data_IF_214216340583
#
_entry.id   IF_214216340583
#
_cell.length_a   1.000
_cell.length_b   1.000
_cell.length_c   1.000
_cell.angle_alpha   90.00
_cell.angle_beta   90.00
_cell.angle_gamma   90.00
#
_symmetry.space_group_name_H-M   'P 1'
#
loop_
_entity.id
_entity.type
_entity.pdbx_description
1 polymer ?
#
# COMPACT_ATOMS: atom_id res chain seq x y z
N UNK A 1 46.25 5.60 -13.70
CA UNK A 1 44.87 5.45 -14.26
C UNK A 1 43.46 5.78 -13.25
N UNK A 2 42.50 6.71 -13.62
CA UNK A 2 41.49 7.15 -12.46
C UNK A 2 40.35 6.32 -12.93
N UNK A 3 40.06 5.08 -12.28
CA UNK A 3 39.35 4.21 -12.07
C UNK A 3 37.95 5.21 -12.09
N UNK A 4 37.52 5.32 -13.47
CA UNK A 4 35.86 5.93 -13.47
C UNK A 4 34.95 5.28 -13.64
N UNK A 5 34.12 5.65 -12.12
CA UNK A 5 33.22 4.88 -11.36
C UNK A 5 32.27 4.33 -12.87
N UNK A 6 31.96 3.18 -12.55
CA UNK A 6 30.72 2.40 -13.66
C UNK A 6 29.71 3.10 -13.39
N UNK A 7 29.00 3.41 -14.56
CA UNK A 7 27.63 3.89 -14.58
C UNK A 7 26.83 2.99 -15.42
N UNK A 8 27.03 1.66 -15.59
CA UNK A 8 26.25 0.31 -16.12
C UNK A 8 24.85 0.23 -15.81
N UNK A 9 24.65 0.88 -14.51
CA UNK A 9 23.08 0.71 -14.07
C UNK A 9 22.29 1.83 -14.61
N UNK A 10 22.79 3.23 -14.72
CA UNK A 10 22.15 4.40 -15.20
C UNK A 10 22.28 3.64 -16.63
N UNK A 11 23.31 3.61 -17.37
CA UNK A 11 23.39 3.25 -18.92
C UNK A 11 22.67 2.33 -19.45
N UNK A 12 21.89 1.25 -18.32
CA UNK A 12 21.03 0.36 -18.82
C UNK A 12 19.55 0.72 -18.56
N UNK A 13 19.77 1.47 -17.67
CA UNK A 13 18.03 2.21 -17.17
C UNK A 13 18.17 2.95 -18.44
N UNK A 14 18.83 4.39 -18.91
CA UNK A 14 18.59 5.23 -19.98
C UNK A 14 18.58 4.76 -21.21
N UNK A 15 19.05 3.26 -22.02
CA UNK A 15 19.14 2.56 -23.14
C UNK A 15 17.51 2.10 -23.01
N UNK A 16 16.75 1.50 -22.26
CA UNK A 16 15.15 0.95 -22.19
C UNK A 16 14.87 2.38 -22.50
N UNK A 17 15.17 3.58 -22.15
CA UNK A 17 13.74 4.43 -21.79
C UNK A 17 14.38 5.52 -23.66
N UNK A 18 15.76 5.23 -23.88
CA UNK A 18 15.70 5.78 -25.03
C UNK A 18 15.28 4.68 -26.42
N UNK A 19 15.28 3.51 -25.88
CA UNK A 19 13.82 2.97 -26.90
C UNK A 19 12.74 3.35 -27.18
N UNK A 20 12.22 3.39 -25.76
CA UNK A 20 10.80 3.83 -25.73
C UNK A 20 10.13 5.47 -26.36
N UNK A 21 11.47 5.96 -26.05
CA UNK A 21 11.28 8.07 -26.42
C UNK A 21 12.23 8.29 -27.27
N UNK A 22 12.87 7.44 -27.64
CA UNK A 22 13.91 7.73 -28.92
C UNK A 22 15.12 8.91 -28.29
N UNK A 23 14.63 10.20 -29.34
CA UNK A 23 15.96 11.08 -28.72
C UNK A 23 14.95 11.79 -28.11
N UNK A 24 14.62 11.58 -27.59
CA UNK A 24 13.42 12.63 -26.46
C UNK A 24 14.45 12.84 -24.93
N UNK A 25 15.43 14.04 -24.91
CA UNK A 25 15.42 14.31 -23.45
C UNK A 25 15.20 14.44 -22.58
N UNK A 26 15.55 13.95 -21.40
CA UNK A 26 14.43 13.80 -20.71
C UNK A 26 14.84 15.03 -19.29
N UNK A 27 13.82 15.61 -19.01
CA UNK A 27 13.84 16.71 -17.95
C UNK A 27 14.40 15.99 -16.40
N UNK A 28 15.90 16.15 -16.15
CA UNK A 28 16.62 15.50 -15.59
C UNK A 28 16.55 16.26 -14.17
N UNK A 29 16.46 15.70 -13.10
CA UNK A 29 16.76 15.89 -11.40
C UNK A 29 17.51 15.48 -10.42
N UNK A 30 18.53 15.61 -10.25
CA UNK A 30 19.60 15.03 -9.51
C UNK A 30 19.47 15.53 -8.09
N UNK A 31 20.17 14.90 -7.18
CA UNK A 31 20.26 15.56 -5.90
C UNK A 31 21.28 16.18 -5.35
N UNK A 32 21.45 17.50 -4.91
CA UNK A 32 21.98 18.80 -4.52
C UNK A 32 23.69 17.99 -4.19
N UNK A 33 23.34 16.69 -2.75
CA UNK A 33 24.36 16.46 -2.09
C UNK A 33 23.78 14.56 -1.81
N UNK A 34 24.99 13.92 -2.63
CA UNK A 34 24.53 12.72 -2.78
C UNK A 34 24.44 11.95 -1.09
N UNK A 35 23.60 10.74 -1.21
CA UNK A 35 22.97 10.54 -0.01
C UNK A 35 24.24 9.64 0.67
N UNK A 36 25.18 9.00 -0.57
CA UNK A 36 26.38 8.39 0.71
C UNK A 36 27.64 9.81 1.30
N UNK A 37 27.02 10.74 1.01
CA UNK A 37 27.65 12.35 1.03
C UNK A 37 26.90 13.03 2.70
N UNK A 38 25.58 12.39 3.18
CA UNK A 38 24.87 12.89 4.31
C UNK A 38 23.93 13.83 3.78
N UNK A 39 23.33 13.75 2.09
CA UNK A 39 22.24 14.43 1.74
C UNK A 39 21.26 13.67 2.23
N UNK A 40 19.64 14.39 2.21
CA UNK A 40 18.58 13.88 2.83
C UNK A 40 17.96 12.92 1.59
N UNK A 41 18.14 12.95 0.25
CA UNK A 41 17.74 12.04 -0.41
C UNK A 41 17.99 11.13 -1.23
N UNK A 42 17.73 9.87 -0.81
CA UNK A 42 18.62 9.12 -0.92
C UNK A 42 18.19 7.99 -2.89
N UNK A 43 17.39 9.10 -3.53
CA UNK A 43 17.47 8.69 -4.83
C UNK A 43 18.21 9.65 -5.44
N UNK A 44 19.26 9.01 -6.22
CA UNK A 44 20.30 9.45 -7.12
C UNK A 44 19.92 10.88 -8.25
N UNK A 45 18.65 10.48 -8.69
CA UNK A 45 18.25 11.26 -9.77
C UNK A 45 16.57 10.87 -10.03
N UNK A 46 15.62 11.68 -10.78
CA UNK A 46 14.17 11.85 -11.74
C UNK A 46 14.35 12.06 -12.52
N UNK A 47 14.39 11.38 -13.89
CA UNK A 47 14.15 11.47 -15.36
C UNK A 47 12.63 11.93 -15.38
N UNK A 48 11.99 13.17 -16.06
CA UNK A 48 10.97 12.94 -16.60
C UNK A 48 10.47 13.08 -18.49
N UNK A 49 10.26 12.45 -18.52
CA UNK A 49 9.63 12.19 -20.05
C UNK A 49 8.44 13.00 -20.27
N UNK A 50 7.91 13.94 -21.80
CA UNK A 50 6.74 13.95 -21.87
C UNK A 50 5.77 13.37 -22.89
N UNK A 51 4.95 13.00 -22.43
CA UNK A 51 4.03 11.65 -23.88
C UNK A 51 2.89 12.08 -23.76
N UNK A 52 2.09 11.83 -24.84
CA UNK A 52 1.20 12.86 -25.94
C UNK A 52 0.01 11.94 -25.80
N UNK A 53 0.06 10.62 -26.21
CA UNK A 53 -0.47 9.53 -26.71
C UNK A 53 -0.40 8.31 -25.03
N UNK A 54 -1.88 7.39 -24.51
CA UNK A 54 -3.14 8.24 -24.92
C UNK A 54 -4.02 9.15 -24.67
N UNK A 55 -3.26 9.76 -23.64
CA UNK A 55 -3.37 10.91 -22.71
C UNK A 55 -2.36 12.17 -22.57
N UNK A 56 -1.87 13.19 -22.68
CA UNK A 56 -1.17 13.64 -22.59
C UNK A 56 -0.60 13.85 -20.55
N UNK A 57 0.45 13.25 -20.41
CA UNK A 57 1.37 13.15 -19.04
C UNK A 57 2.38 13.31 -19.08
N UNK A 58 3.30 13.73 -18.15
CA UNK A 58 4.55 12.86 -17.54
C UNK A 58 4.91 11.74 -17.37
N UNK A 59 6.13 10.84 -17.97
CA UNK A 59 6.04 10.08 -17.35
C UNK A 59 7.67 9.74 -16.89
N UNK A 60 7.55 9.59 -15.34
CA UNK A 60 8.64 9.86 -14.10
C UNK A 60 9.25 8.66 -14.28
N UNK A 61 10.89 8.73 -13.81
CA UNK A 61 11.63 7.17 -13.67
C UNK A 61 12.69 7.86 -12.50
N UNK A 62 12.70 6.94 -11.55
CA UNK A 62 13.63 7.04 -10.15
C UNK A 62 14.62 6.16 -11.09
N UNK A 63 16.10 6.73 -10.09
CA UNK A 63 17.56 5.94 -9.82
C UNK A 63 17.75 6.22 -8.66
N UNK A 64 18.36 5.15 -8.38
CA UNK A 64 18.93 4.90 -7.37
C UNK A 64 18.16 3.54 -5.75
N UNK A 65 16.95 3.16 -6.51
CA UNK A 65 16.81 1.85 -5.70
C UNK A 65 17.16 0.76 -6.37
N UNK A 66 18.10 0.96 -7.61
CA UNK A 66 18.56 -0.09 -7.73
C UNK A 66 20.34 0.21 -8.17
N UNK A 67 21.32 -0.76 -8.26
CA UNK A 67 22.79 -0.16 -7.91
C UNK A 67 22.87 0.17 -9.75
N UNK A 68 23.24 1.61 -9.12
CA UNK A 68 23.43 2.51 -10.77
C UNK A 68 24.93 2.68 -11.07
N UNK A 69 25.81 2.06 -10.30
CA UNK A 69 27.20 2.40 -10.37
C UNK A 69 27.72 0.84 -10.24
N UNK A 70 28.74 0.50 -9.60
CA UNK A 70 28.79 -0.81 -9.01
C UNK A 70 28.06 -1.70 -8.02
N UNK A 71 28.14 -3.03 -8.81
CA UNK A 71 27.79 -3.40 -7.51
C UNK A 71 28.30 -3.52 -5.60
N UNK A 72 27.20 -3.22 -5.11
CA UNK A 72 27.64 -3.01 -3.61
C UNK A 72 27.06 -3.78 -3.01
N UNK A 73 25.89 -4.87 -3.30
CA UNK A 73 24.58 -5.24 -2.38
C UNK A 73 25.95 -7.12 -2.34
N UNK A 74 25.30 -8.23 -1.57
CA UNK A 74 25.92 -9.40 -1.65
C UNK A 74 24.76 -9.99 -2.45
N UNK A 75 23.52 -9.59 -3.11
CA UNK A 75 22.60 -10.29 -3.84
C UNK A 75 23.50 -9.97 -5.23
N UNK A 76 23.79 -11.66 -5.99
CA UNK A 76 24.00 -11.98 -7.43
C UNK A 76 22.87 -11.74 -8.23
N UNK A 77 21.71 -11.53 -7.34
CA UNK A 77 20.39 -11.87 -8.45
C UNK A 77 20.08 -10.37 -9.04
N UNK A 78 19.30 -9.92 -8.02
CA UNK A 78 19.42 -8.15 -7.62
C UNK A 78 20.41 -7.27 -7.57
N UNK A 79 19.82 -6.19 -8.23
CA UNK A 79 20.53 -4.83 -8.33
C UNK A 79 20.05 -3.94 -7.17
N UNK A 80 20.85 -3.81 -6.45
CA UNK A 80 19.86 -2.81 -4.93
C UNK A 80 18.87 -3.58 -4.46
N UNK A 81 17.77 -2.78 -4.51
CA UNK A 81 16.61 -3.31 -3.96
C UNK A 81 15.42 -4.05 -4.64
N UNK A 82 16.10 -4.01 -6.31
CA UNK A 82 15.40 -5.00 -7.19
C UNK A 82 14.53 -4.22 -8.11
N UNK A 83 14.74 -3.02 -8.00
CA UNK A 83 13.14 -2.36 -8.86
C UNK A 83 13.65 -0.97 -9.06
N UNK A 84 13.04 0.07 -9.67
CA UNK A 84 12.83 1.15 -9.64
C UNK A 84 11.27 2.15 -9.86
N UNK A 85 11.24 2.94 -9.48
CA UNK A 85 9.42 3.58 -9.75
C UNK A 85 9.55 4.36 -10.94
N UNK A 86 8.47 4.00 -11.37
CA UNK A 86 7.89 4.87 -12.55
C UNK A 86 6.73 5.60 -12.33
N UNK A 87 6.13 6.71 -12.73
CA UNK A 87 4.52 7.11 -12.34
C UNK A 87 4.67 8.28 -12.92
N UNK A 88 2.94 8.03 -13.47
CA UNK A 88 2.69 8.92 -15.10
C UNK A 88 1.37 9.85 -14.46
N UNK A 89 1.36 10.58 -14.78
CA UNK A 89 0.89 11.98 -14.28
C UNK A 89 0.56 13.16 -14.99
N UNK A 90 -1.12 13.15 -14.94
CA UNK A 90 -1.40 13.82 -16.36
C UNK A 90 -0.61 14.99 -16.45
N UNK A 91 -0.69 15.41 -17.70
CA UNK A 91 -0.22 16.89 -17.81
C UNK A 91 -0.93 18.11 -18.98
N UNK A 92 -1.32 19.22 -18.32
CA UNK A 92 -1.59 20.31 -19.53
C UNK A 92 -0.31 20.35 -20.44
N UNK A 93 -1.55 21.02 -21.41
CA UNK A 93 -0.42 21.04 -22.89
C UNK A 93 0.88 22.42 -22.66
N UNK A 94 0.20 23.50 -21.38
CA UNK A 94 1.28 24.33 -21.06
C UNK A 94 2.14 23.91 -20.22
N UNK A 95 2.11 23.30 -19.72
CA UNK A 95 3.40 22.26 -18.54
C UNK A 95 4.49 22.14 -19.10
N UNK A 96 5.72 22.64 -19.20
CA UNK A 96 6.39 22.57 -19.47
C UNK A 96 7.89 21.70 -19.02
N UNK A 97 7.66 22.33 -17.66
CA UNK A 97 8.04 21.27 -16.45
C UNK A 97 7.52 20.25 -15.27
N UNK A 98 8.04 19.76 -14.89
CA UNK A 98 7.07 18.62 -14.20
C UNK A 98 7.00 19.28 -12.77
N UNK A 99 5.94 19.05 -12.16
CA UNK A 99 5.47 19.50 -11.10
C UNK A 99 6.52 19.53 -9.89
N UNK A 100 6.92 20.00 -8.89
CA UNK A 100 8.05 19.72 -7.91
C UNK A 100 7.24 18.54 -6.90
N UNK A 101 6.37 18.73 -6.67
CA UNK A 101 5.36 17.53 -6.00
C UNK A 101 5.34 16.44 -5.94
N UNK A 102 5.40 16.18 -7.41
CA UNK A 102 6.05 14.67 -7.92
C UNK A 102 7.19 14.35 -7.94
N UNK A 103 7.95 15.05 -7.86
CA UNK A 103 9.72 14.50 -7.76
C UNK A 103 9.73 14.84 -6.14
N UNK A 104 9.12 15.22 -5.85
CA UNK A 104 9.47 15.08 -3.71
C UNK A 104 7.95 14.05 -3.51
N UNK A 105 7.10 13.67 -3.52
CA UNK A 105 6.68 12.33 -3.72
C UNK A 105 7.46 11.22 -3.54
N UNK A 106 8.20 10.94 -5.37
CA UNK A 106 9.33 10.00 -5.49
C UNK A 106 10.09 9.81 -4.53
N UNK A 107 11.00 10.81 -4.41
CA UNK A 107 12.35 10.92 -3.20
C UNK A 107 11.23 11.01 -1.44
N UNK A 108 10.44 11.03 -1.32
CA UNK A 108 9.84 10.27 0.07
C UNK A 108 9.41 8.91 -0.15
N UNK A 109 8.96 8.31 -1.06
CA UNK A 109 8.86 6.81 -1.41
C UNK A 109 10.95 6.17 -0.84
N UNK A 110 11.76 7.04 -1.88
CA UNK A 110 13.04 6.82 -1.84
C UNK A 110 13.29 6.70 -0.10
N UNK A 111 13.35 7.72 0.34
CA UNK A 111 13.13 7.71 2.30
C UNK A 111 12.87 7.02 2.60
N UNK A 112 11.72 6.39 2.04
CA UNK A 112 10.42 5.35 3.24
C UNK A 112 11.49 3.84 2.92
N UNK A 113 11.88 3.83 1.82
CA UNK A 113 12.44 1.91 1.05
C UNK A 113 13.90 2.58 2.26
N UNK A 114 14.71 3.12 1.96
CA UNK A 114 15.74 3.52 2.52
C UNK A 114 15.96 3.53 4.28
N UNK A 115 14.68 4.17 4.41
CA UNK A 115 15.07 4.15 6.69
C UNK A 115 14.12 3.25 6.86
N UNK A 116 13.16 1.97 6.22
CA UNK A 116 12.51 1.02 6.62
C UNK A 116 13.13 -0.06 6.18
N UNK A 117 14.04 -0.33 5.25
CA UNK A 117 13.96 -1.65 4.35
C UNK A 117 12.94 -2.22 3.46
N UNK A 118 11.85 -1.94 3.72
CA UNK A 118 10.09 -1.93 2.89
C UNK A 118 10.31 -1.95 1.70
N UNK A 119 10.21 -2.75 0.72
CA UNK A 119 10.16 -2.30 -0.62
C UNK A 119 8.81 -2.82 -1.20
N UNK A 120 9.09 -1.93 -2.00
CA UNK A 120 7.51 -1.85 -2.83
C UNK A 120 7.32 -2.94 -4.07
N UNK A 121 6.03 -3.86 -4.42
CA UNK A 121 6.02 -5.08 -5.32
C UNK A 121 4.76 -4.96 -5.75
N UNK A 122 4.66 -5.31 -7.34
CA UNK A 122 3.21 -5.27 -7.94
C UNK A 122 2.41 -5.52 -7.37
N UNK A 123 1.24 -5.14 -6.87
CA UNK A 123 -0.24 -5.68 -6.07
C UNK A 123 0.35 -4.59 -5.07
N UNK A 124 1.61 -4.46 -4.09
CA UNK A 124 1.22 -3.80 -2.97
C UNK A 124 0.20 -1.94 -2.78
N UNK A 125 -0.06 -1.48 -1.76
CA UNK A 125 -0.77 -0.16 -1.53
C UNK A 125 -0.11 0.44 -0.51
N UNK A 126 0.15 1.84 -0.67
CA UNK A 126 0.47 2.23 0.76
C UNK A 126 -0.96 3.62 0.57
N UNK A 127 -1.49 3.73 1.94
CA UNK A 127 -1.86 4.96 2.84
C UNK A 127 -0.97 5.99 3.02
N UNK A 128 -0.77 7.19 2.31
CA UNK A 128 -0.52 8.11 2.81
C UNK A 128 -1.15 8.81 3.63
N UNK A 129 -2.22 8.72 4.70
CA UNK A 129 -2.70 9.09 5.71
C UNK A 129 -2.85 10.63 5.36
N UNK A 130 -3.27 10.97 3.72
CA UNK A 130 -3.67 12.31 3.40
C UNK A 130 -3.54 12.65 1.60
N UNK A 131 -3.51 13.96 1.17
CA UNK A 131 -3.56 14.18 -0.25
C UNK A 131 -2.35 13.59 -0.54
N UNK A 132 -2.65 13.26 -2.01
CA UNK A 132 -0.75 13.15 -2.27
C UNK A 132 0.22 14.11 -2.83
N UNK A 133 -0.55 14.71 -2.71
CA UNK A 133 -0.26 16.32 -3.87
C UNK A 133 -0.67 17.15 -2.89
N UNK A 134 0.26 17.97 -1.60
CA UNK A 134 -0.32 18.60 -0.72
C UNK A 134 -0.66 20.15 -0.80
N UNK A 135 -1.87 20.50 -0.39
CA UNK A 135 -2.39 21.53 -0.82
C UNK A 135 -3.40 22.19 -2.12
N UNK A 136 -3.60 20.82 -2.23
CA UNK A 136 -4.43 19.98 -3.52
C UNK A 136 -5.83 19.61 -2.99
N UNK A 137 -6.87 20.32 -3.84
CA UNK A 137 -8.20 19.02 -3.27
C UNK A 137 -8.75 18.00 -3.90
N UNK A 138 -7.14 17.38 -3.97
CA UNK A 138 -7.30 15.61 -4.54
C UNK A 138 -8.60 14.87 -3.52
N UNK A 139 -8.87 13.98 -4.17
CA UNK A 139 -9.41 12.83 -3.61
C UNK A 139 -8.52 11.65 -3.52
N UNK A 140 -7.16 11.67 -3.88
CA UNK A 140 -6.28 10.63 -3.94
C UNK A 140 -5.30 10.55 -2.65
N UNK A 141 -5.72 9.69 -1.87
CA UNK A 141 -5.16 9.32 -0.40
C UNK A 141 -4.02 8.74 -0.10
N UNK A 142 -3.90 7.43 -1.55
CA UNK A 142 -3.16 6.59 -0.96
C UNK A 142 -2.18 6.35 -2.72
N UNK A 143 -1.52 4.91 -2.52
CA UNK A 143 -0.84 4.98 -3.42
C UNK A 143 -0.87 3.31 -3.80
N UNK A 144 -1.09 2.89 -5.10
CA UNK A 144 -0.90 1.55 -5.10
C UNK A 144 0.31 1.21 -6.36
N UNK A 145 0.81 -0.16 -6.52
CA UNK A 145 1.82 -0.22 -7.07
C UNK A 145 1.50 -1.62 -8.45
N UNK A 146 2.49 -1.30 -9.29
CA UNK A 146 1.63 -2.15 -10.35
C UNK A 146 3.15 -2.79 -11.51
N UNK A 147 3.27 -3.70 -12.34
CA UNK A 147 4.13 -3.84 -13.01
C UNK A 147 4.14 -2.61 -14.17
N UNK A 148 4.75 -1.99 -14.56
CA UNK A 148 4.82 -0.58 -15.90
C UNK A 148 4.24 -1.20 -16.96
N UNK A 149 3.37 -1.05 -17.87
CA UNK A 149 2.64 -1.62 -18.90
C UNK A 149 3.40 -1.44 -19.84
N UNK A 150 4.42 -0.62 -20.13
CA UNK A 150 5.69 -0.32 -21.33
C UNK A 150 6.90 -1.05 -21.06
N UNK A 151 7.60 -1.38 -19.99
CA UNK A 151 8.98 -1.83 -19.48
C UNK A 151 8.22 -3.10 -18.96
N UNK A 152 9.63 -3.44 -19.31
CA UNK A 152 9.89 -5.07 -19.14
C UNK A 152 11.14 -5.23 -17.79
N UNK A 153 11.34 -5.99 -17.13
CA UNK A 153 12.11 -6.39 -15.99
C UNK A 153 13.38 -6.27 -17.37
N UNK A 154 14.30 -5.30 -16.34
CA UNK A 154 15.88 -5.14 -17.14
C UNK A 154 16.72 -6.31 -16.22
N UNK A 155 17.99 -6.54 -17.34
CA UNK A 155 19.30 -7.49 -16.75
C UNK A 155 20.20 -5.87 -16.74
N UNK A 156 21.32 -5.85 -15.76
CA UNK A 156 22.10 -4.80 -16.00
C UNK A 156 23.04 -5.47 -15.23
N UNK A 157 24.67 -5.25 -15.59
CA UNK A 157 25.74 -5.72 -15.21
C UNK A 157 25.58 -5.81 -13.40
N UNK A 158 24.74 -5.01 -12.59
CA UNK A 158 24.65 -5.25 -11.15
C UNK A 158 23.71 -6.22 -10.65
N UNK A 159 23.02 -6.68 -11.44
CA UNK A 159 21.57 -7.82 -11.52
C UNK A 159 20.44 -7.24 -11.98
N UNK A 160 19.23 -8.02 -11.70
CA UNK A 160 17.79 -8.05 -12.25
C UNK A 160 17.20 -7.13 -11.51
N UNK A 161 16.78 -6.18 -12.30
CA UNK A 161 15.62 -4.71 -11.38
C UNK A 161 14.22 -4.46 -12.23
N UNK A 162 13.33 -4.70 -11.92
CA UNK A 162 12.02 -4.20 -12.64
C UNK A 162 11.52 -2.42 -12.39
N UNK A 163 10.38 -2.32 -13.07
CA UNK A 163 10.03 -0.71 -13.10
C UNK A 163 8.60 -1.40 -12.56
N UNK A 164 8.60 -0.61 -11.00
CA UNK A 164 7.04 -0.72 -10.67
C UNK A 164 6.30 0.95 -10.74
N UNK A 165 5.19 0.94 -11.58
CA UNK A 165 4.72 1.95 -11.47
C UNK A 165 3.79 2.11 -10.55
N UNK A 166 3.92 3.64 -9.70
CA UNK A 166 3.11 4.09 -9.05
C UNK A 166 1.79 4.56 -9.22
N UNK A 167 0.66 4.33 -8.57
CA UNK A 167 -0.54 5.01 -9.31
C UNK A 167 -1.23 5.87 -8.38
N UNK A 168 -1.60 6.84 -8.22
CA UNK A 168 -2.56 7.39 -6.90
C UNK A 168 -3.69 6.82 -6.76
N UNK A 169 -4.34 6.80 -6.10
CA UNK A 169 -5.93 6.18 -5.79
C UNK A 169 -6.72 6.84 -4.46
N UNK A 170 -7.62 6.71 -4.58
CA UNK A 170 -8.55 7.54 -3.36
C UNK A 170 -8.37 6.36 -2.47
N UNK A 171 -8.89 6.88 -1.04
CA UNK A 171 -9.22 5.83 0.03
C UNK A 171 -10.41 5.02 -0.46
N UNK A 172 -11.45 5.13 -0.70
CA UNK A 172 -12.40 4.27 -1.17
C UNK A 172 -12.01 2.89 -2.39
N UNK A 173 -10.99 3.13 -3.10
CA UNK A 173 -10.40 2.72 -3.95
C UNK A 173 -9.34 1.75 -3.49
N UNK A 174 -8.48 2.21 -2.37
CA UNK A 174 -7.54 1.38 -1.26
C UNK A 174 -8.58 0.28 -0.61
N UNK A 175 -9.78 0.91 0.42
CA UNK A 175 -10.60 -0.02 0.66
C UNK A 175 -11.33 -1.29 -0.39
N UNK A 176 -11.34 -0.66 -1.53
CA UNK A 176 -11.74 -1.79 -2.59
C UNK A 176 -11.19 -2.44 -2.77
N UNK A 177 -9.57 -2.29 -3.14
CA UNK A 177 -8.12 -3.25 -3.17
C UNK A 177 -7.96 -4.17 -1.80
N UNK A 178 -8.16 -3.47 -0.49
CA UNK A 178 -8.16 -4.40 0.50
C UNK A 178 -9.04 -5.42 0.62
N UNK A 179 -10.21 -5.04 0.13
CA UNK A 179 -11.90 -6.45 0.15
C UNK A 179 -11.25 -7.02 -0.84
N UNK A 180 -10.53 -6.89 -2.19
CA UNK A 180 -10.02 -8.45 -3.50
C UNK A 180 -9.29 -7.49 -3.43
N UNK A 181 -8.05 -7.42 -4.51
CA UNK A 181 -6.85 -7.29 -4.84
C UNK A 181 -6.71 -6.11 -5.53
N UNK A 182 -5.08 -5.62 -5.73
CA UNK A 182 -4.87 -4.50 -6.41
C UNK A 182 -4.78 -4.68 -7.66
N UNK A 183 -4.14 -5.87 -8.11
CA UNK A 183 -3.92 -5.90 -9.62
C UNK A 183 -5.20 -6.15 -10.35
N UNK A 184 -6.48 -6.82 -9.64
CA UNK A 184 -8.07 -6.87 -10.16
C UNK A 184 -8.91 -5.83 -10.31
N UNK A 185 -8.39 -4.59 -9.38
CA UNK A 185 -9.16 -3.29 -9.37
C UNK A 185 -8.39 -2.91 -10.50
N UNK A 186 -7.15 -2.41 -10.63
CA UNK A 186 -6.42 -1.78 -11.63
C UNK A 186 -6.97 -1.83 -13.13
N UNK A 187 -6.86 -3.50 -13.04
CA UNK A 187 -7.26 -3.76 -14.35
C UNK A 187 -8.37 -3.67 -15.00
N UNK A 188 -9.78 -3.82 -13.83
CA UNK A 188 -11.25 -3.27 -14.50
C UNK A 188 -11.10 -1.52 -14.76
N UNK A 189 -10.43 -0.98 -14.09
CA UNK A 189 -9.80 0.54 -14.27
C UNK A 189 -9.51 0.68 -15.83
N UNK A 190 -8.54 -0.30 -15.77
CA UNK A 190 -7.85 0.58 -17.65
C UNK A 190 -8.50 1.10 -18.74
N UNK A 191 -9.54 1.04 -18.88
CA UNK A 191 -10.45 1.16 -19.89
C UNK A 191 -10.76 3.09 -19.66
N UNK A 192 -10.71 3.48 -18.17
CA UNK A 192 -11.17 4.83 -17.79
C UNK A 192 -9.66 5.31 -17.19
N UNK A 193 -8.37 4.74 -17.10
CA UNK A 193 -7.13 5.17 -16.69
C UNK A 193 -6.09 4.55 -17.75
N UNK A 194 -6.10 4.74 -18.80
CA UNK A 194 -5.18 3.87 -19.70
C UNK A 194 -3.61 3.97 -19.43
N UNK A 195 -3.04 2.84 -19.41
CA UNK A 195 -1.09 2.99 -18.99
C UNK A 195 -1.03 3.65 -17.33
N UNK A 196 -2.57 3.16 -16.62
CA UNK A 196 -2.49 3.92 -15.41
C UNK A 196 -2.28 5.05 -14.83
N UNK A 197 -2.59 6.53 -15.47
CA UNK A 197 -2.12 7.55 -15.87
C UNK A 197 -3.05 8.01 -14.51
N UNK A 198 -2.17 8.42 -13.65
CA UNK A 198 -2.68 9.45 -12.12
C UNK A 198 -3.23 11.05 -12.55
N UNK A 199 -4.46 10.83 -12.24
CA UNK A 199 -5.30 12.30 -13.02
C UNK A 199 -5.18 12.82 -11.41
N UNK A 200 -5.37 13.76 -10.87
CA UNK A 200 -5.37 14.33 -9.49
C UNK A 200 -6.90 15.26 -9.34
N UNK A 201 -7.36 15.46 -10.68
CA UNK A 201 -8.94 15.90 -10.29
C UNK A 201 -9.95 14.79 -10.49
N UNK A 202 -9.40 13.39 -10.21
CA UNK A 202 -10.37 12.18 -11.00
C UNK A 202 -11.45 11.95 -9.50
N UNK A 203 -12.64 11.79 -9.80
CA UNK A 203 -13.18 10.89 -8.69
C UNK A 203 -12.84 9.46 -8.91
N UNK A 204 -13.94 8.36 -7.58
CA UNK A 204 -13.49 7.30 -7.19
C UNK A 204 -13.68 6.45 -8.93
N UNK A 205 -13.24 5.51 -9.30
CA UNK A 205 -13.50 4.54 -10.00
C UNK A 205 -14.59 3.57 -9.79
N UNK A 206 -14.43 3.21 -8.23
CA UNK A 206 -15.61 2.73 -7.89
C UNK A 206 -16.84 2.44 -8.03
N UNK A 207 -17.44 3.93 -8.36
CA UNK A 207 -18.63 4.48 -8.83
C UNK A 207 -19.05 4.10 -9.99
N UNK A 208 -18.01 4.08 -11.04
CA UNK A 208 -18.20 3.05 -12.26
C UNK A 208 -18.98 1.83 -12.48
N UNK A 209 -20.11 1.56 -13.06
CA UNK A 209 -20.64 0.42 -12.69
C UNK A 209 -20.36 -0.93 -13.37
N UNK A 210 -19.40 -1.00 -14.13
CA UNK A 210 -18.43 -2.06 -14.96
C UNK A 210 -17.39 -2.53 -13.80
N UNK A 211 -16.75 -1.35 -13.34
CA UNK A 211 -15.61 -1.36 -11.93
C UNK A 211 -16.62 -2.46 -11.00
N UNK A 212 -17.69 -1.46 -10.37
CA UNK A 212 -18.34 -2.48 -9.20
C UNK A 212 -18.58 -3.47 -9.41
N UNK A 213 -18.87 -3.64 -10.53
CA UNK A 213 -19.54 -5.58 -10.80
C UNK A 213 -18.28 -6.25 -11.18
N UNK A 214 -17.33 -5.30 -11.96
CA UNK A 214 -16.18 -6.19 -11.61
C UNK A 214 -15.34 -7.01 -9.94
N UNK A 215 -15.16 -5.59 -9.21
CA UNK A 215 -14.88 -5.69 -8.03
C UNK A 215 -16.03 -7.07 -6.89
N UNK A 216 -17.38 -6.58 -7.35
CA UNK A 216 -18.05 -7.39 -6.78
C UNK A 216 -17.57 -8.92 -7.02
N UNK A 217 -17.87 -9.09 -8.43
CA UNK A 217 -17.61 -10.65 -8.72
C UNK A 217 -16.28 -11.35 -8.30
N UNK A 218 -15.35 -10.08 -8.55
CA UNK A 218 -13.67 -10.23 -7.71
C UNK A 218 -13.56 -10.83 -6.03
N UNK A 219 -14.24 -10.41 -5.67
CA UNK A 219 -14.56 -11.09 -4.02
C UNK A 219 -15.22 -12.09 -3.96
N UNK A 220 -16.22 -12.09 -4.76
CA UNK A 220 -17.53 -13.53 -4.64
C UNK A 220 -16.34 -14.50 -5.34
N UNK A 221 -15.66 -14.11 -6.52
CA UNK A 221 -14.63 -15.88 -6.56
C UNK A 221 -13.64 -16.16 -5.89
N UNK A 222 -13.00 -14.92 -5.65
CA UNK A 222 -11.28 -15.18 -4.84
C UNK A 222 -11.14 -14.47 -3.65
N UNK A 223 -11.98 -13.61 -3.43
CA UNK A 223 -11.82 -13.11 -2.17
C UNK A 223 -10.82 -12.13 -1.54
N UNK A 224 -10.41 -11.60 -0.83
CA UNK A 224 -9.44 -10.82 0.11
C UNK A 224 -8.00 -11.40 -0.48
N UNK A 225 -7.12 -11.11 -0.53
CA UNK A 225 -5.70 -10.97 -1.21
C UNK A 225 -5.11 -10.34 0.10
N UNK A 226 -5.57 -9.30 1.19
CA UNK A 226 -5.13 -8.85 2.25
C UNK A 226 -4.76 -9.63 3.10
N UNK A 227 -4.05 -10.00 3.38
CA UNK A 227 -3.33 -11.12 4.44
C UNK A 227 -3.39 -10.75 6.01
N UNK A 228 -3.13 -9.61 6.04
CA UNK A 228 -2.81 -8.60 7.38
C UNK A 228 -2.87 -7.10 7.58
N UNK A 229 -3.65 -6.73 8.61
CA UNK A 229 -3.81 -5.29 8.23
C UNK A 229 -3.18 -4.74 9.63
N UNK A 230 -2.39 -3.70 9.38
CA UNK A 230 -1.57 -3.04 10.53
C UNK A 230 -2.72 -1.91 11.57
N UNK A 231 -3.23 -2.31 12.63
CA UNK A 231 -4.23 -1.44 13.63
C UNK A 231 -3.79 -0.84 14.56
N UNK A 232 -3.70 0.51 14.38
CA UNK A 232 -3.12 1.83 15.95
C UNK A 232 -3.70 0.81 16.98
N UNK A 233 -4.70 0.86 16.91
CA UNK A 233 -5.78 0.92 18.37
C UNK A 233 -6.32 -0.95 18.67
N UNK A 234 -5.23 -2.12 18.54
CA UNK A 234 -5.20 -2.78 18.88
C UNK A 234 -4.53 -3.52 19.90
N UNK A 235 -5.49 -3.75 20.83
CA UNK A 235 -4.84 -4.17 22.07
C UNK A 235 -5.05 -5.61 22.51
N UNK A 236 -5.23 -6.54 23.06
CA UNK A 236 -5.79 -7.91 23.85
C UNK A 236 -5.47 -7.38 25.39
N UNK A 237 -6.36 -8.04 25.83
CA UNK A 237 -6.10 -8.23 27.36
C UNK A 237 -6.87 -9.59 27.99
N UNK A 238 -6.06 -10.37 28.27
CA UNK A 238 -6.24 -12.18 29.01
C UNK A 238 -7.05 -12.15 29.30
N UNK A 239 -7.76 -13.39 29.55
CA UNK A 239 -8.66 -13.70 30.27
C UNK A 239 -8.09 -13.91 31.88
N UNK A 240 -9.03 -13.87 32.77
CA UNK A 240 -8.31 -13.67 34.22
C UNK A 240 -9.76 -14.57 34.95
N UNK A 241 -9.03 -16.08 35.29
CA UNK A 241 -9.37 -16.70 36.30
C UNK A 241 -9.25 -16.25 37.51
N UNK A 242 -10.69 -16.11 38.52
CA UNK A 242 -10.59 -15.53 39.65
C UNK A 242 -11.20 -16.89 40.62
N UNK A 243 -10.42 -16.94 41.91
CA UNK A 243 -10.70 -17.90 42.83
C UNK A 243 -12.22 -18.07 43.52
N UNK A 244 -12.68 -16.70 43.50
CA UNK A 244 -13.85 -16.37 44.50
C UNK A 244 -14.92 -15.29 43.86
N UNK A 245 -14.85 -14.90 42.30
CA UNK A 245 -15.37 -14.34 42.02
C UNK A 245 -15.66 -14.44 40.05
N UNK A 246 -16.73 -14.10 39.36
CA UNK A 246 -16.77 -14.26 38.05
C UNK A 246 -15.82 -14.21 37.24
N UNK A 247 -15.04 -14.62 36.86
CA UNK A 247 -14.25 -14.71 35.65
C UNK A 247 -14.23 -14.02 34.68
N UNK A 248 -13.31 -13.17 34.54
CA UNK A 248 -13.04 -12.11 33.44
C UNK A 248 -12.72 -12.63 32.05
N UNK A 249 -13.48 -11.88 31.18
CA UNK A 249 -13.58 -12.84 30.14
C UNK A 249 -11.92 -12.10 29.00
N UNK A 250 -11.39 -12.86 28.03
CA UNK A 250 -10.66 -11.83 27.07
C UNK A 250 -11.31 -10.77 26.44
N UNK A 251 -10.25 -9.93 26.35
CA UNK A 251 -11.36 -8.72 25.52
C UNK A 251 -10.19 -7.98 24.20
N UNK A 252 -10.81 -7.97 23.17
CA UNK A 252 -10.19 -7.40 21.76
C UNK A 252 -10.49 -6.30 21.60
N UNK A 253 -9.85 -5.65 21.70
CA UNK A 253 -9.94 -3.82 21.42
C UNK A 253 -9.36 -3.64 19.65
N UNK A 254 -10.23 -2.93 19.11
CA UNK A 254 -10.19 -2.11 17.70
C UNK A 254 -10.46 -0.87 17.82
N UNK A 255 -9.81 0.13 17.09
CA UNK A 255 -10.42 1.05 16.62
C UNK A 255 -11.42 1.04 16.02
N UNK A 256 -12.60 1.95 15.72
CA UNK A 256 -13.55 2.43 15.23
C UNK A 256 -13.56 2.72 13.46
N UNK A 257 -12.41 3.05 13.15
CA UNK A 257 -12.07 3.69 11.86
C UNK A 257 -12.19 2.50 10.90
N UNK A 258 -11.39 1.55 11.73
CA UNK A 258 -11.06 0.28 10.89
C UNK A 258 -11.90 -1.10 11.11
N UNK A 259 -12.25 -0.95 12.50
CA UNK A 259 -13.75 -1.95 12.23
C UNK A 259 -14.47 -2.13 11.09
N UNK A 260 -15.27 -1.59 10.64
CA UNK A 260 -15.65 -1.93 8.92
C UNK A 260 -15.16 -2.87 8.10
N UNK A 261 -13.97 -2.43 8.06
CA UNK A 261 -12.58 -2.71 6.81
C UNK A 261 -11.99 -4.27 7.48
N UNK A 262 -12.33 -4.42 8.59
CA UNK A 262 -11.75 -5.76 9.27
C UNK A 262 -12.93 -6.77 9.04
N UNK A 263 -13.87 -6.40 9.05
CA UNK A 263 -15.28 -7.02 8.87
C UNK A 263 -15.87 -7.35 7.34
N UNK A 264 -15.48 -6.91 6.47
CA UNK A 264 -15.19 -6.49 5.13
C UNK A 264 -14.49 -7.95 4.73
N UNK A 265 -13.47 -7.38 5.14
CA UNK A 265 -11.76 -8.12 5.01
C UNK A 265 -12.41 -10.10 5.44
N UNK A 266 -12.31 -10.00 6.46
CA UNK A 266 -13.23 -11.01 7.48
C UNK A 266 -13.56 -11.76 6.67
N UNK A 267 -15.03 -11.59 6.06
CA UNK A 267 -15.52 -12.50 5.36
C UNK A 267 -15.31 -12.84 4.16
N UNK A 268 -14.44 -12.28 3.08
CA UNK A 268 -14.18 -12.45 2.11
C UNK A 268 -12.61 -13.25 2.48
N UNK A 269 -11.63 -13.31 2.82
CA UNK A 269 -10.78 -14.36 3.66
C UNK A 269 -11.18 -15.59 3.96
N UNK A 270 -12.10 -15.62 5.50
CA UNK A 270 -12.19 -16.62 5.85
C UNK A 270 -12.90 -17.73 5.35
N UNK A 271 -14.14 -17.44 4.77
CA UNK A 271 -15.31 -17.86 3.39
C UNK A 271 -14.19 -18.84 2.54
N UNK A 272 -13.14 -18.19 2.38
CA UNK A 272 -11.91 -18.95 1.36
C UNK A 272 -10.87 -19.60 1.75
N UNK A 273 -11.16 -20.16 3.36
CA UNK A 273 -10.59 -20.89 4.23
C UNK A 273 -8.50 -20.25 4.69
N UNK A 274 -8.87 -18.89 4.13
CA UNK A 274 -7.47 -17.78 4.08
C UNK A 274 -7.76 -17.11 5.61
N UNK A 275 -6.41 -17.26 6.43
CA UNK A 275 -6.21 -16.86 7.61
C UNK A 275 -6.24 -14.53 7.27
N UNK A 276 -6.41 -14.23 8.25
CA UNK A 276 -6.40 -12.68 8.77
C UNK A 276 -6.21 -12.52 9.42
N UNK A 277 -4.63 -11.35 9.87
CA UNK A 277 -4.08 -11.50 10.90
C UNK A 277 -4.26 -9.74 11.28
N UNK A 278 -4.46 -9.13 12.05
CA UNK A 278 -4.35 -8.13 12.56
C UNK A 278 -2.93 -8.00 13.28
N UNK A 279 -2.29 -6.40 13.11
CA UNK A 279 -1.20 -6.23 13.65
C UNK A 279 -1.10 -5.04 14.05
N UNK A 280 -0.74 -5.00 15.93
CA UNK A 280 -0.55 -3.67 16.60
C UNK A 280 0.91 -3.65 16.78
N UNK A 281 1.08 -2.88 17.98
CA UNK A 281 2.53 -2.24 18.19
C UNK A 281 2.13 -3.41 19.71
N UNK A 282 3.49 -4.57 19.44
CA UNK A 282 4.10 -5.82 20.08
C UNK A 282 2.63 -6.94 20.40
N UNK A 283 1.52 -6.76 19.15
CA UNK A 283 0.87 -7.93 19.40
C UNK A 283 0.08 -8.26 18.38
N UNK A 284 0.18 -9.43 18.02
CA UNK A 284 -0.47 -10.04 16.58
C UNK A 284 -1.77 -10.95 16.69
N UNK A 285 -2.81 -10.87 16.30
CA UNK A 285 -3.91 -11.42 16.37
C UNK A 285 -4.77 -12.21 14.59
N UNK A 286 -4.36 -13.14 15.12
CA UNK A 286 -4.67 -14.17 13.58
C UNK A 286 -6.03 -14.95 13.61
N UNK A 287 -7.13 -14.45 12.51
CA UNK A 287 -8.06 -15.08 12.62
C UNK A 287 -8.36 -16.53 11.88
N UNK A 288 -8.75 -17.50 11.83
CA UNK A 288 -8.59 -18.59 10.67
C UNK A 288 -9.93 -19.02 11.19
N UNK A 289 -10.01 -20.15 9.73
CA UNK A 289 -11.19 -21.27 9.69
C UNK A 289 -10.94 -21.99 10.29
N UNK A 290 -12.03 -22.43 10.82
CA UNK A 290 -12.50 -23.91 11.60
C UNK A 290 -13.88 -24.21 12.24
N UNK A 291 -14.07 -25.60 12.82
CA UNK A 291 -15.43 -25.87 12.42
C UNK A 291 -15.95 -25.43 13.86
N UNK A 292 -15.13 -25.63 14.86
CA UNK A 292 -15.68 -25.14 16.41
C UNK A 292 -14.51 -23.69 16.23
N UNK A 293 -15.62 -22.55 16.63
CA UNK A 293 -15.36 -21.22 17.57
C UNK A 293 -13.82 -21.83 19.05
N UNK A 294 -12.84 -20.69 18.93
CA UNK A 294 -12.41 -20.92 19.71
C UNK A 294 -10.91 -19.65 19.56
N UNK A 295 -10.19 -19.19 21.00
CA UNK A 295 -9.22 -18.70 20.79
C UNK A 295 -8.37 -19.25 21.42
N UNK A 296 -6.83 -19.40 21.42
CA UNK A 296 -5.37 -19.66 22.09
C UNK A 296 -4.85 -18.50 22.39
N UNK A 297 -4.28 -18.08 23.42
CA UNK A 297 -3.50 -16.58 24.35
C UNK A 297 -2.14 -17.85 24.30
N UNK A 298 -1.37 -16.65 23.20
CA UNK A 298 -0.05 -16.44 23.78
C UNK A 298 1.05 -15.49 24.25
N UNK A 299 2.06 -15.31 24.27
CA UNK A 299 2.24 -13.65 25.02
C UNK A 299 2.15 -12.82 24.03
N UNK A 300 2.80 -12.67 22.69
CA UNK A 300 2.22 -11.54 21.60
C UNK A 300 1.23 -12.02 20.70
N UNK A 301 0.95 -13.49 20.43
CA UNK A 301 0.63 -14.23 19.43
C UNK A 301 -0.74 -14.51 19.42
N UNK A 302 -2.20 -14.22 19.30
CA UNK A 302 -3.19 -14.37 19.42
C UNK A 302 -3.91 -15.36 18.47
N UNK A 303 -4.64 -16.65 18.49
CA UNK A 303 -5.06 -17.40 17.48
C UNK A 303 -6.62 -17.13 17.74
N UNK A 304 -7.48 -17.00 16.37
CA UNK A 304 -8.87 -16.71 17.05
C UNK A 304 -9.18 -18.20 15.88
N UNK A 305 -9.81 -18.85 16.02
CA UNK A 305 -10.40 -19.69 15.27
C UNK A 305 -11.90 -19.47 15.13
N UNK A 306 -12.43 -19.12 13.72
CA UNK A 306 -13.97 -19.27 13.65
C UNK A 306 -14.38 -19.76 12.33
N UNK A 307 -16.18 -19.98 12.95
CA UNK A 307 -16.67 -20.61 11.87
C UNK A 307 -17.52 -19.60 11.10
N UNK A 308 -18.63 -19.65 10.46
CA UNK A 308 -19.24 -19.05 9.44
C UNK A 308 -20.39 -18.81 10.23
N UNK A 309 -20.67 -19.08 11.38
CA UNK A 309 -21.74 -18.15 12.10
C UNK A 309 -21.12 -17.19 13.24
N UNK A 310 -19.46 -17.41 13.63
CA UNK A 310 -19.24 -16.26 14.30
C UNK A 310 -18.18 -15.30 13.35
N UNK A 311 -18.55 -15.56 12.21
CA UNK A 311 -18.20 -14.97 11.69
C UNK A 311 -18.69 -13.65 11.38
N UNK A 312 -20.07 -14.25 11.11
CA UNK A 312 -21.61 -13.24 10.88
C UNK A 312 -21.93 -12.66 11.88
N UNK A 313 -21.50 -13.30 13.14
CA UNK A 313 -21.76 -12.44 14.61
C UNK A 313 -20.80 -11.40 14.90
N UNK A 314 -19.58 -11.64 14.48
CA UNK A 314 -18.79 -10.48 14.39
C UNK A 314 -19.37 -9.69 13.69
N UNK A 315 -18.92 -9.52 12.45
CA UNK A 315 -18.57 -8.58 11.03
C UNK A 315 -20.18 -7.83 11.48
N UNK A 316 -21.69 -8.54 11.93
CA UNK A 316 -22.85 -7.83 12.11
C UNK A 316 -22.58 -6.57 13.32
N UNK A 317 -21.51 -6.34 14.35
CA UNK A 317 -21.44 -5.58 15.13
C UNK A 317 -20.03 -4.82 15.01
N UNK A 318 -19.28 -4.56 13.59
CA UNK A 318 -17.94 -4.40 13.38
C UNK A 318 -18.53 -2.95 12.50
N UNK A 319 -18.65 -1.96 13.48
CA UNK A 319 -19.45 -0.79 12.66
C UNK A 319 -18.51 0.58 13.55
N UNK A 320 -18.40 1.33 12.45
CA UNK A 320 -17.86 2.60 12.86
C UNK A 320 -18.30 3.87 14.14
N UNK A 321 -18.65 2.65 15.68
CA UNK A 321 -18.65 3.79 16.62
C UNK A 321 -18.32 2.73 17.63
N UNK A 322 -18.13 3.52 18.45
CA UNK A 322 -18.08 2.58 20.43
C UNK A 322 -18.96 1.46 20.39
N UNK A 323 -18.56 0.77 20.56
CA UNK A 323 -19.78 -0.69 21.12
C UNK A 323 -19.20 -1.74 21.83
N UNK A 324 -19.53 -2.10 22.86
CA UNK A 324 -18.63 -3.32 23.39
C UNK A 324 -19.41 -4.52 23.53
N UNK A 325 -19.57 -5.59 22.86
CA UNK A 325 -19.96 -7.13 22.44
C UNK A 325 -19.83 -8.30 22.87
N UNK A 326 -20.31 -9.02 23.20
CA UNK A 326 -19.81 -10.46 23.19
C UNK A 326 -20.58 -10.91 22.16
N UNK A 327 -20.03 -12.68 21.76
CA UNK A 327 -19.77 -13.42 20.38
C UNK A 327 -20.82 -14.27 21.29
N UNK A 328 -22.12 -14.95 20.85
CA UNK A 328 -22.74 -16.03 21.68
C UNK A 328 -22.36 -17.44 20.81
N UNK A 329 -21.28 -17.82 19.68
CA UNK A 329 -20.49 -18.77 19.35
C UNK A 329 -19.54 -18.29 19.66
N UNK A 330 -18.78 -17.64 20.57
CA UNK A 330 -17.64 -17.76 21.02
C UNK A 330 -17.23 -16.76 22.58
N UNK A 331 -17.93 -17.88 23.05
CA UNK A 331 -18.15 -17.44 24.46
C UNK A 331 -16.94 -17.33 25.23
N UNK A 332 -16.92 -16.48 26.24
CA UNK A 332 -15.47 -15.75 26.48
C UNK A 332 -14.87 -14.51 25.80
N UNK A 333 -15.12 -14.25 24.78
CA UNK A 333 -14.24 -13.03 24.22
C UNK A 333 -15.04 -11.81 24.36
N UNK A 334 -14.45 -10.93 24.90
CA UNK A 334 -15.49 -9.44 24.70
C UNK A 334 -14.61 -8.75 23.38
N UNK A 335 -15.76 -8.23 22.70
CA UNK A 335 -14.70 -7.12 21.75
C UNK A 335 -15.44 -5.79 21.88
N UNK A 336 -14.17 -5.08 22.01
CA UNK A 336 -14.40 -3.75 22.63
C UNK A 336 -13.82 -2.47 21.38
N UNK A 337 -14.93 -1.83 20.68
CA UNK A 337 -14.54 -0.93 19.55
C UNK A 337 -14.47 0.08 20.25
N UNK A 338 -13.05 1.10 20.24
CA UNK A 338 -13.04 2.40 20.75
C UNK A 338 -12.75 3.51 20.07
N UNK A 339 -13.43 4.37 20.58
CA UNK A 339 -13.13 6.10 19.91
C UNK A 339 -11.67 6.02 18.79
N UNK A 340 -11.49 6.61 17.47
CA UNK A 340 -10.44 6.72 16.60
C UNK A 340 -10.64 8.12 16.67
N UNK A 341 -9.49 8.89 16.87
CA UNK A 341 -8.74 10.53 16.58
C UNK A 341 -8.17 10.19 15.40
N UNK A 342 -8.37 10.91 14.51
CA UNK A 342 -7.28 11.43 13.16
C UNK A 342 -7.00 13.06 13.69
N UNK A 343 -5.54 12.81 13.57
CA UNK A 343 -4.94 14.15 13.96
C UNK A 343 -3.83 14.57 12.64
N UNK A 344 -4.14 16.02 13.11
CA UNK A 344 -3.52 16.52 11.83
C UNK A 344 -1.59 17.16 12.01
N UNK A 345 -0.77 17.35 10.90
CA UNK A 345 0.61 16.56 11.17
C UNK A 345 0.83 17.38 12.47
N UNK A 346 0.44 18.50 13.16
CA UNK A 346 0.93 19.25 14.31
C UNK A 346 -0.37 19.13 15.48
N UNK A 347 -0.52 17.06 15.58
CA UNK A 347 -0.97 16.47 16.50
C UNK A 347 -2.56 16.86 17.01
N UNK A 348 -3.11 17.93 16.40
CA UNK A 348 -4.46 18.04 16.46
C UNK A 348 -5.75 17.59 15.99
N UNK A 349 -6.48 17.22 16.62
CA UNK A 349 -7.94 16.28 15.97
C UNK A 349 -8.42 17.24 14.95
N UNK A 350 -8.83 16.30 13.69
CA UNK A 350 -9.58 17.20 12.64
C UNK A 350 -10.16 16.34 12.72
N UNK A 351 -10.57 14.99 12.75
CA UNK A 351 -11.79 13.67 13.02
C UNK A 351 -11.76 12.80 14.16
N UNK A 352 -12.94 12.35 14.41
CA UNK A 352 -13.24 11.37 15.32
C UNK A 352 -14.03 10.84 14.61
N UNK A 353 -13.81 9.27 15.45
CA UNK A 353 -15.17 8.22 14.44
C UNK A 353 -15.40 7.29 15.42
N UNK A 354 -16.29 7.28 16.19
CA UNK A 354 -16.58 6.45 17.02
C UNK A 354 -17.58 7.26 18.15
#
# INVERSE_FOLDING_TARGET
MTDEASTAGWDAIDTVFNELYGEQEPKHYGTAIPYALGGPDPLDGISAYIVESPTPHWHFVTYGFSELYDKETNDPEHSGYGFELTFRLTRTEDETEPPAWALNLLQNMGRYVFNSGNVFRPGDYLDANGPICLGSDTLLTALSFIEDPDLKPLSTPNGTMEFIQMVGITGRELETMQTWNTRGFLKSCEPFMPKYVTDLMRNSYVDIPSVGQAVQRGIELEGSSTAFLFIQQLAWTPSRKRLLQKNMPAELQLGAKQAVLIGKIMRSRIAKGAPLSLVGSGINITFEAGENASFHEEETKITVTVNEQTVNELTAHLKPSELTFEIPSLPGLLIRIVRTEITDQEGRVVETIG
#
